data_IF_505167260695
#
_entry.id   IF_505167260695
#
_cell.length_a   1.000
_cell.length_b   1.000
_cell.length_c   1.000
_cell.angle_alpha   90.00
_cell.angle_beta   90.00
_cell.angle_gamma   90.00
#
_symmetry.space_group_name_H-M   'P 1'
#
loop_
_entity.id
_entity.type
_entity.pdbx_description
1 polymer ?
#
# COMPACT_ATOMS: atom_id res chain seq x y z
N UNK A 1 9.85 2.92 -19.16
CA UNK A 1 7.83 2.74 -19.35
C UNK A 1 7.35 2.04 -17.69
N UNK A 2 7.00 3.27 -17.45
CA UNK A 2 5.94 2.62 -15.72
C UNK A 2 4.64 2.47 -16.29
N UNK A 3 4.73 1.49 -15.90
CA UNK A 3 3.08 0.68 -16.26
C UNK A 3 2.06 2.06 -15.43
N UNK A 4 0.28 1.28 -15.56
CA UNK A 4 -0.39 2.17 -15.16
C UNK A 4 -0.81 2.33 -13.50
N UNK A 5 -0.34 1.59 -12.97
CA UNK A 5 0.05 1.16 -11.69
C UNK A 5 1.07 2.29 -10.98
N UNK A 6 0.72 3.27 -9.88
CA UNK A 6 1.19 4.51 -9.86
C UNK A 6 1.56 4.22 -8.53
N UNK A 7 3.10 3.52 -8.63
CA UNK A 7 3.85 3.08 -7.33
C UNK A 7 3.73 4.11 -6.08
N UNK A 8 2.70 4.32 -5.45
CA UNK A 8 2.53 4.32 -4.18
C UNK A 8 3.12 3.52 -2.77
N UNK A 9 3.92 4.64 -1.91
CA UNK A 9 4.85 3.51 -1.20
C UNK A 9 3.90 4.37 0.69
N UNK A 10 3.98 3.21 1.24
CA UNK A 10 3.41 2.62 2.62
C UNK A 10 4.65 2.29 4.01
N UNK A 11 4.24 2.95 5.02
CA UNK A 11 5.36 2.63 5.65
C UNK A 11 4.09 2.65 7.04
N UNK A 12 4.72 2.38 8.39
CA UNK A 12 4.36 2.42 9.91
C UNK A 12 5.35 3.52 10.55
N UNK A 13 4.38 4.12 11.12
CA UNK A 13 5.37 5.44 11.83
C UNK A 13 4.36 5.46 13.26
N UNK A 14 5.47 5.78 14.67
CA UNK A 14 4.55 6.17 15.85
C UNK A 14 3.49 7.23 15.20
N UNK A 15 2.83 7.68 16.21
CA UNK A 15 1.48 8.44 16.16
C UNK A 15 1.51 9.47 16.36
N UNK A 16 3.31 10.33 17.24
CA UNK A 16 3.55 11.58 17.71
C UNK A 16 4.70 12.19 16.10
N UNK A 17 4.71 10.99 15.27
CA UNK A 17 5.67 11.58 13.92
C UNK A 17 5.17 11.85 12.73
N UNK A 18 4.79 12.96 12.19
CA UNK A 18 4.94 13.71 10.93
C UNK A 18 6.33 13.05 9.81
N UNK A 19 5.48 11.96 8.86
CA UNK A 19 6.80 12.10 7.96
C UNK A 19 7.11 12.97 7.09
N UNK A 20 8.28 13.10 6.92
CA UNK A 20 9.02 14.13 5.70
C UNK A 20 8.47 13.64 4.85
N UNK A 21 8.57 14.88 3.49
CA UNK A 21 8.89 13.80 1.78
C UNK A 21 10.15 13.74 1.79
N UNK A 22 11.36 13.79 1.98
CA UNK A 22 12.52 13.43 2.22
C UNK A 22 12.85 12.09 2.49
N UNK A 23 12.00 11.40 3.62
CA UNK A 23 11.88 9.91 4.19
C UNK A 23 10.79 9.54 3.07
N UNK A 24 9.61 10.15 2.77
CA UNK A 24 8.79 9.25 1.68
C UNK A 24 10.09 8.96 0.15
N UNK A 25 10.75 9.54 0.02
CA UNK A 25 11.09 9.00 -1.23
C UNK A 25 12.55 8.12 -1.07
N UNK A 26 12.82 7.85 0.43
CA UNK A 26 13.88 7.43 0.59
C UNK A 26 13.39 5.64 0.59
N UNK A 27 11.95 5.79 1.21
CA UNK A 27 11.19 4.23 1.30
C UNK A 27 10.75 3.96 -0.09
N UNK A 28 10.56 4.93 -0.95
CA UNK A 28 9.92 4.98 -2.42
C UNK A 28 11.03 4.08 -3.05
N UNK A 29 12.32 4.63 -2.85
CA UNK A 29 13.69 3.81 -3.69
C UNK A 29 14.13 2.79 -2.97
N UNK A 30 13.56 2.53 -1.61
CA UNK A 30 13.88 1.37 -1.02
C UNK A 30 13.13 0.02 -1.45
N UNK A 31 11.60 0.48 -1.62
CA UNK A 31 10.53 -0.35 -2.25
C UNK A 31 11.24 -0.92 -3.87
N UNK A 32 11.67 -0.09 -4.54
CA UNK A 32 12.45 -0.01 -5.98
C UNK A 32 13.21 -1.14 -6.23
N UNK A 33 13.98 -1.00 -5.10
CA UNK A 33 15.51 -1.47 -5.10
C UNK A 33 15.25 -2.84 -4.20
N UNK A 34 14.69 -3.08 -3.47
CA UNK A 34 14.10 -3.92 -2.46
C UNK A 34 12.99 -4.85 -2.92
N UNK A 35 11.91 -4.21 -3.26
CA UNK A 35 10.58 -4.76 -3.51
C UNK A 35 9.93 -4.49 -1.78
N UNK A 36 8.62 -5.25 -1.19
CA UNK A 36 7.93 -4.93 -0.37
C UNK A 36 8.75 -5.15 0.85
N UNK A 37 9.13 -4.89 1.60
CA UNK A 37 9.44 -4.69 3.06
C UNK A 37 8.48 -4.12 3.87
N UNK A 38 8.48 -4.41 5.71
CA UNK A 38 7.76 -3.91 6.67
C UNK A 38 8.73 -2.28 7.02
N UNK A 39 9.79 -1.84 6.11
CA UNK A 39 10.31 -0.97 5.82
C UNK A 39 9.49 0.23 5.24
N UNK A 40 9.17 -0.84 3.47
CA UNK A 40 8.29 0.16 2.94
C UNK A 40 7.98 -0.95 1.88
N UNK A 41 6.45 -0.22 1.97
CA UNK A 41 5.43 -1.66 1.09
C UNK A 41 4.48 -1.01 0.28
N UNK A 42 3.53 -1.47 -0.61
CA UNK A 42 2.70 -1.02 -1.41
C UNK A 42 1.70 -1.51 -0.85
N UNK A 43 0.46 -0.85 -0.98
CA UNK A 43 -1.10 -1.62 -0.23
C UNK A 43 -1.17 -3.32 -0.83
N UNK A 44 -0.72 -3.96 -2.14
CA UNK A 44 -1.00 -4.67 -2.96
C UNK A 44 -0.32 -6.28 -1.78
N UNK A 45 0.87 -5.45 -1.08
CA UNK A 45 1.34 -6.25 -0.20
C UNK A 45 1.90 -5.82 0.98
N UNK A 46 0.58 -5.81 1.70
CA UNK A 46 1.01 -4.62 3.19
C UNK A 46 1.80 -5.60 4.27
N UNK A 47 2.39 -5.00 5.38
CA UNK A 47 2.45 -5.32 6.59
C UNK A 47 1.86 -4.64 7.75
N UNK A 48 2.18 -5.21 8.98
CA UNK A 48 1.16 -4.69 10.44
C UNK A 48 2.31 -3.61 11.24
N UNK A 49 2.08 -3.05 12.08
CA UNK A 49 2.85 -2.18 12.76
C UNK A 49 3.90 -3.16 13.23
N UNK A 50 3.77 -4.37 13.38
CA UNK A 50 4.66 -5.28 13.99
C UNK A 50 5.86 -6.15 13.06
N UNK A 51 5.30 -5.33 11.97
CA UNK A 51 6.06 -5.95 10.31
C UNK A 51 5.90 -7.10 9.68
N UNK A 52 4.22 -7.85 10.37
CA UNK A 52 4.23 -9.08 10.04
C UNK A 52 3.63 -8.63 8.67
N UNK A 53 3.65 -9.50 7.60
CA UNK A 53 3.36 -9.58 6.36
C UNK A 53 1.85 -10.25 6.69
N UNK A 54 0.82 -9.19 5.80
CA UNK A 54 -0.64 -9.23 6.31
C UNK A 54 -1.34 -9.78 4.59
N UNK A 55 -1.76 -10.94 4.70
CA UNK A 55 -2.35 -11.65 3.75
C UNK A 55 -3.98 -11.14 3.53
N UNK A 56 -4.19 -10.64 2.32
CA UNK A 56 -5.45 -10.28 2.11
C UNK A 56 -5.82 -11.05 1.39
N UNK A 57 -7.70 -11.25 2.30
CA UNK A 57 -8.50 -11.74 1.61
C UNK A 57 -8.73 -11.79 0.54
N UNK A 58 -8.14 -12.08 -0.40
CA UNK A 58 -8.93 -11.83 -2.04
C UNK A 58 -10.56 -12.07 -2.44
N UNK A 59 -11.04 -13.10 -1.78
CA UNK A 59 -12.67 -13.20 -2.06
C UNK A 59 -13.32 -11.66 -1.23
N UNK A 60 -13.14 -11.45 0.34
CA UNK A 60 -13.28 -10.52 0.54
C UNK A 60 -14.05 -9.37 -0.45
N UNK A 61 -12.25 -8.64 -0.47
CA UNK A 61 -11.79 -7.97 -1.52
C UNK A 61 -12.65 -7.74 -2.64
N UNK A 62 -13.02 -9.05 -3.46
CA UNK A 62 -13.83 -8.96 -4.58
C UNK A 62 -15.77 -8.65 -4.58
N UNK A 63 -15.77 -9.05 -3.12
CA UNK A 63 -17.13 -8.80 -2.72
C UNK A 63 -17.51 -7.40 -2.55
N UNK A 64 -16.11 -6.79 -1.89
CA UNK A 64 -16.50 -5.29 -1.67
C UNK A 64 -16.23 -4.64 -2.92
N UNK A 65 -15.37 -4.70 -4.26
CA UNK A 65 -15.13 -4.36 -5.36
C UNK A 65 -16.56 -4.07 -5.70
N UNK A 66 -16.99 -5.66 -6.12
CA UNK A 66 -18.68 -5.50 -6.37
C UNK A 66 -19.48 -4.58 -6.36
N UNK A 67 -19.43 -4.15 -5.23
CA UNK A 67 -20.53 -2.98 -4.17
C UNK A 67 -19.77 -1.98 -4.88
N UNK A 68 -18.73 -1.57 -4.65
CA UNK A 68 -18.29 -0.20 -4.93
C UNK A 68 -18.91 0.09 -6.42
N UNK A 69 -18.19 -0.99 -7.50
CA UNK A 69 -18.42 -0.82 -9.12
C UNK A 69 -20.13 -1.17 -9.62
N UNK A 70 -21.04 -1.22 -8.39
CA UNK A 70 -22.17 -1.24 -8.48
C UNK A 70 -22.66 -0.28 -8.17
N UNK A 71 -22.17 0.72 -7.70
CA UNK A 71 -22.71 2.01 -6.97
C UNK A 71 -22.30 3.03 -7.94
N UNK A 72 -20.72 2.98 -8.34
CA UNK A 72 -20.44 3.44 -9.42
C UNK A 72 -21.04 3.32 -10.86
N UNK A 73 -21.78 2.23 -11.21
CA UNK A 73 -22.36 2.30 -12.12
C UNK A 73 -23.99 3.05 -12.69
N UNK A 74 -24.30 3.25 -11.16
CA UNK A 74 -25.61 4.03 -11.01
C UNK A 74 -25.68 5.71 -10.99
N UNK A 75 -24.38 6.35 -11.56
CA UNK A 75 -24.52 7.84 -11.70
C UNK A 75 -24.35 8.04 -12.88
#
# INVERSE_FOLDING_TARGET
MAGPDGIGVAWWIPDDETPTRAEGAKRLEHLKDNGPTAHAFDFKIPFDADGQPLRMDRQKIQERAKIVQSHMRHD
#
